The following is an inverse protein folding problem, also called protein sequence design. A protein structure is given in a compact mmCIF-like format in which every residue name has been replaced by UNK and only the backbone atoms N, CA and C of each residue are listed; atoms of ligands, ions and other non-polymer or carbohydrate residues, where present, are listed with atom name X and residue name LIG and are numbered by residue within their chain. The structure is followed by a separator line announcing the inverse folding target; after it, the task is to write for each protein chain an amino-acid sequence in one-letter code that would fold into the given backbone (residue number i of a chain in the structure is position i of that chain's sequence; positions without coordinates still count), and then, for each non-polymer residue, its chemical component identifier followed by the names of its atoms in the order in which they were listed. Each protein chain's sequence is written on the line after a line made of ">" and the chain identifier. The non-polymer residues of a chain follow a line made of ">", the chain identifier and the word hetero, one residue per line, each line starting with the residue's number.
data_IF_046582035290
#
_entry.id   IF_046582035290
#
_cell.length_a   1.000
_cell.length_b   1.000
_cell.length_c   1.000
_cell.angle_alpha   90.00
_cell.angle_beta   90.00
_cell.angle_gamma   90.00
#
_symmetry.space_group_name_H-M   'P 1'
#
loop_
_entity.id
_entity.type
_entity.pdbx_description
1 polymer ?
#
# COMPACT_ATOMS: atom_id res chain seq x y z
N UNK A 1 7.57 -9.74 -32.38
CA UNK A 1 8.98 -9.52 -31.56
C UNK A 1 8.07 -9.80 -30.41
N UNK A 2 8.81 -10.54 -29.77
CA UNK A 2 9.28 -11.04 -28.31
C UNK A 2 9.84 -9.69 -27.65
N UNK A 3 9.63 -8.70 -26.86
CA UNK A 3 10.55 -8.24 -25.76
C UNK A 3 11.07 -8.77 -25.38
N UNK A 4 12.46 -8.75 -24.84
CA UNK A 4 13.33 -9.42 -23.93
C UNK A 4 12.51 -9.68 -22.10
N UNK A 5 12.73 -10.77 -21.89
CA UNK A 5 12.50 -10.84 -20.45
C UNK A 5 12.79 -9.97 -19.42
N UNK A 6 14.03 -9.10 -20.12
CA UNK A 6 14.28 -7.50 -18.91
C UNK A 6 13.35 -6.44 -18.62
N UNK A 7 12.44 -6.10 -20.17
CA UNK A 7 10.91 -5.28 -19.79
C UNK A 7 10.21 -5.89 -18.71
N UNK A 8 9.96 -6.39 -18.08
CA UNK A 8 9.02 -6.54 -17.24
C UNK A 8 9.65 -6.14 -15.44
N UNK A 9 10.89 -6.29 -15.49
CA UNK A 9 11.66 -6.22 -14.78
C UNK A 9 11.62 -4.76 -13.92
N UNK A 10 11.93 -4.15 -15.24
CA UNK A 10 12.46 -2.40 -15.49
C UNK A 10 10.71 -2.21 -14.98
N UNK A 11 9.85 -2.40 -16.04
CA UNK A 11 8.23 -1.80 -15.46
C UNK A 11 7.93 -2.18 -13.97
N UNK A 12 8.76 -2.77 -13.69
CA UNK A 12 8.18 -3.82 -12.21
C UNK A 12 8.90 -2.48 -11.30
N UNK A 13 10.19 -2.58 -11.30
CA UNK A 13 10.74 -1.55 -10.72
C UNK A 13 10.29 -0.31 -10.31
N UNK A 14 10.17 0.38 -11.55
CA UNK A 14 9.70 2.13 -11.96
C UNK A 14 8.48 1.93 -11.06
N UNK A 15 7.34 0.71 -11.88
CA UNK A 15 5.71 0.99 -11.08
C UNK A 15 6.10 1.10 -9.28
N UNK A 16 6.49 0.05 -8.71
CA UNK A 16 7.11 0.11 -7.64
C UNK A 16 7.32 1.13 -6.73
N UNK A 17 8.34 1.54 -7.34
CA UNK A 17 9.02 2.88 -6.43
C UNK A 17 8.01 4.11 -6.79
N UNK A 18 7.43 4.12 -7.86
CA UNK A 18 6.19 4.89 -8.10
C UNK A 18 4.78 4.49 -6.95
N UNK A 19 4.29 3.44 -6.39
CA UNK A 19 3.62 3.40 -5.56
C UNK A 19 4.44 3.45 -4.39
N UNK A 20 5.92 3.02 -4.03
CA UNK A 20 6.45 3.65 -2.71
C UNK A 20 6.26 4.48 -2.36
N UNK A 21 6.37 5.79 -3.96
CA UNK A 21 6.40 7.37 -3.20
C UNK A 21 5.12 7.86 -3.12
N UNK A 22 4.34 7.18 -3.66
CA UNK A 22 2.52 7.81 -2.97
C UNK A 22 2.51 7.53 -1.97
N UNK A 23 2.82 6.15 -1.02
CA UNK A 23 3.03 5.86 0.27
C UNK A 23 3.48 6.80 1.16
N UNK A 24 4.98 7.25 0.58
CA UNK A 24 6.10 8.06 1.47
C UNK A 24 5.14 9.77 1.30
N UNK A 25 5.16 10.17 0.26
CA UNK A 25 3.79 11.24 0.09
C UNK A 25 2.48 11.51 1.09
N UNK A 26 1.94 10.10 0.94
CA UNK A 26 1.10 10.02 1.94
C UNK A 26 1.32 10.45 3.43
N UNK A 27 2.41 10.10 3.87
CA UNK A 27 2.59 9.36 5.42
C UNK A 27 3.34 11.03 5.28
N UNK A 28 3.97 11.35 4.98
CA UNK A 28 4.51 12.72 5.09
C UNK A 28 3.17 14.15 5.37
N UNK A 29 2.40 14.28 4.52
CA UNK A 29 0.93 14.81 4.59
C UNK A 29 0.51 14.27 5.78
N UNK A 30 0.07 13.29 6.45
CA UNK A 30 -0.38 12.93 7.44
C UNK A 30 0.32 13.20 8.87
N UNK A 31 1.47 13.06 8.23
CA UNK A 31 2.61 13.38 9.83
C UNK A 31 2.51 15.08 10.00
N UNK A 32 2.68 15.55 8.88
CA UNK A 32 2.70 17.03 8.80
C UNK A 32 1.62 17.49 9.48
N UNK A 33 0.49 17.34 8.85
CA UNK A 33 -0.90 17.78 9.37
C UNK A 33 -1.04 16.95 11.12
N UNK A 34 -0.64 15.97 11.21
CA UNK A 34 -0.29 15.71 13.09
C UNK A 34 0.50 16.92 13.75
N UNK A 35 1.27 18.21 12.90
CA UNK A 35 2.44 18.64 13.52
C UNK A 35 3.89 17.47 13.98
N UNK A 36 4.06 16.51 13.31
CA UNK A 36 5.39 15.51 13.40
C UNK A 36 5.14 15.11 12.12
N UNK A 37 6.38 15.92 11.20
CA UNK A 37 6.75 15.63 9.78
C UNK A 37 7.98 14.68 10.15
N UNK A 38 7.90 13.67 9.41
CA UNK A 38 8.56 12.82 9.10
C UNK A 38 8.73 11.51 10.31
N UNK A 39 7.61 11.47 11.19
CA UNK A 39 7.51 10.77 12.71
C UNK A 39 7.26 9.02 12.04
N UNK A 40 6.66 9.00 11.12
CA UNK A 40 6.24 7.33 10.41
C UNK A 40 7.26 7.18 9.97
N UNK A 41 8.09 7.55 9.07
CA UNK A 41 9.24 6.80 8.59
C UNK A 41 10.77 6.95 9.81
N UNK A 42 10.85 8.03 10.36
CA UNK A 42 11.27 7.54 12.12
C UNK A 42 10.79 6.62 12.54
N UNK A 43 9.83 6.22 12.86
CA UNK A 43 9.22 4.96 13.79
C UNK A 43 9.62 3.82 13.17
N UNK A 44 9.68 4.20 12.06
CA UNK A 44 9.86 2.64 11.39
C UNK A 44 11.21 2.35 10.96
N UNK A 45 11.95 3.28 11.06
CA UNK A 45 13.38 3.24 10.99
C UNK A 45 14.01 2.63 11.97
N UNK A 46 13.59 3.81 13.50
CA UNK A 46 13.91 3.12 14.80
C UNK A 46 13.72 1.56 15.22
N UNK A 47 12.45 0.99 14.94
CA UNK A 47 12.10 0.02 14.69
C UNK A 47 13.00 -1.19 14.39
N UNK A 48 13.36 -0.99 13.45
CA UNK A 48 14.18 -1.78 12.46
C UNK A 48 15.78 -1.87 12.95
N UNK A 49 15.95 -0.68 13.30
CA UNK A 49 17.03 -0.50 14.40
C UNK A 49 17.11 -1.18 15.40
N UNK A 50 16.05 -1.90 16.12
CA UNK A 50 15.63 -2.06 17.19
C UNK A 50 15.90 -1.04 18.42
N UNK A 51 15.78 0.36 18.06
CA UNK A 51 16.37 1.25 19.01
C UNK A 51 14.15 2.29 19.64
N UNK A 52 14.75 2.88 20.68
CA UNK A 52 13.57 3.75 20.44
C UNK A 52 13.25 4.72 19.73
N UNK A 53 11.78 5.16 19.81
CA UNK A 53 11.87 5.86 19.32
C UNK A 53 11.97 8.19 19.44
N UNK A 54 13.04 8.02 18.53
CA UNK A 54 13.92 9.55 19.10
C UNK A 54 12.74 10.69 17.98
N UNK A 55 13.57 11.86 17.91
CA UNK A 55 13.70 12.71 17.45
C UNK A 55 13.45 12.32 15.45
N UNK A 56 12.88 12.57 14.79
CA UNK A 56 13.51 12.75 13.14
C UNK A 56 14.60 13.33 13.02
N UNK A 57 15.65 12.51 12.23
CA UNK A 57 17.17 12.98 12.05
C UNK A 57 16.97 12.88 10.25
N UNK A 58 17.56 13.04 9.53
CA UNK A 58 17.58 13.01 8.00
C UNK A 58 18.36 11.76 7.64
N UNK A 59 19.48 11.42 9.01
CA UNK A 59 19.87 9.90 8.99
C UNK A 59 18.54 8.81 9.14
N UNK A 60 17.68 8.69 9.47
CA UNK A 60 16.88 7.31 10.39
C UNK A 60 15.90 7.55 9.15
N UNK A 61 15.60 9.12 8.35
CA UNK A 61 14.59 9.06 7.71
C UNK A 61 15.21 8.74 5.92
N UNK A 62 16.24 8.68 5.26
CA UNK A 62 17.06 8.05 5.05
C UNK A 62 16.99 6.76 4.58
N UNK A 63 17.52 6.46 5.56
CA UNK A 63 17.61 4.78 6.26
C UNK A 63 16.42 4.21 5.74
N UNK A 64 15.40 4.38 6.36
CA UNK A 64 13.91 4.32 6.12
C UNK A 64 13.70 4.34 4.62
N UNK A 65 13.93 5.27 4.00
CA UNK A 65 13.36 5.60 2.99
C UNK A 65 14.48 4.77 1.93
N UNK A 66 15.50 4.32 1.80
CA UNK A 66 16.13 3.33 1.16
C UNK A 66 15.59 1.48 1.19
N UNK A 67 15.42 1.02 2.52
CA UNK A 67 14.70 0.21 2.85
C UNK A 67 13.25 -0.30 2.30
N UNK A 68 12.80 1.12 2.78
CA UNK A 68 11.16 1.51 1.46
C UNK A 68 11.19 1.49 0.09
N UNK A 69 12.15 1.80 -0.98
CA UNK A 69 12.38 1.90 -2.20
C UNK A 69 12.25 0.75 -2.52
N UNK A 70 12.95 -0.24 -1.82
CA UNK A 70 14.10 -1.72 -2.28
C UNK A 70 12.86 -2.42 -1.71
N UNK A 71 11.71 -2.29 -0.74
CA UNK A 71 10.85 -3.26 -0.78
C UNK A 71 9.78 -3.27 -2.11
N UNK A 72 9.44 -2.20 -2.24
CA UNK A 72 8.71 -1.77 -3.25
C UNK A 72 8.93 -1.89 -4.75
N UNK A 73 10.19 -1.72 -5.07
CA UNK A 73 10.72 -2.32 -6.36
C UNK A 73 10.86 -3.67 -6.61
N UNK A 74 11.67 -4.46 -5.49
CA UNK A 74 10.94 -5.73 -5.11
C UNK A 74 9.34 -6.20 -5.26
N UNK A 75 8.66 -6.07 -4.42
CA UNK A 75 7.13 -6.19 -4.72
C UNK A 75 6.86 -5.72 -5.90
N UNK A 76 6.80 -4.41 -6.97
CA UNK A 76 6.75 -4.01 -8.13
C UNK A 76 7.23 -5.19 -9.19
N UNK A 77 8.42 -6.05 -8.98
CA UNK A 77 8.70 -6.70 -9.75
C UNK A 77 8.06 -7.67 -9.82
N UNK A 78 8.28 -8.75 -8.37
CA UNK A 78 7.48 -9.52 -8.24
C UNK A 78 5.60 -9.42 -8.65
N UNK A 79 4.70 -8.34 -9.01
CA UNK A 79 3.87 -8.04 -9.18
C UNK A 79 3.97 -8.09 -10.71
N UNK A 80 4.58 -7.49 -11.13
CA UNK A 80 5.00 -7.31 -12.66
C UNK A 80 5.43 -8.44 -13.46
N UNK A 81 6.27 -9.70 -12.95
CA UNK A 81 6.19 -11.22 -12.97
C UNK A 81 4.92 -12.09 -12.76
N UNK A 82 4.11 -11.86 -12.03
CA UNK A 82 3.49 -12.81 -11.89
C UNK A 82 2.12 -12.57 -12.89
N UNK A 83 2.53 -10.78 -13.31
CA UNK A 83 1.67 -11.13 -14.26
C UNK A 83 1.47 -11.21 -15.43
N UNK A 84 2.91 -11.22 -15.50
CA UNK A 84 3.69 -12.05 -17.03
C UNK A 84 3.84 -13.36 -16.94
N UNK A 85 3.61 -13.91 -15.92
CA UNK A 85 3.85 -15.70 -15.58
C UNK A 85 2.15 -15.95 -15.80
N UNK A 86 1.27 -15.33 -15.28
CA UNK A 86 -0.12 -15.86 -14.87
C UNK A 86 -0.92 -15.22 -17.03
N UNK A 87 -0.37 -14.27 -17.65
CA UNK A 87 -0.68 -13.98 -18.98
C UNK A 87 -2.42 -12.67 -18.59
N UNK A 88 -1.86 -12.49 -17.57
CA UNK A 88 -3.32 -11.80 -16.87
C UNK A 88 -3.29 -10.34 -17.28
N UNK A 89 -4.13 -9.72 -17.90
CA UNK A 89 -3.83 -8.33 -18.16
C UNK A 89 -4.01 -6.89 -16.35
N UNK A 90 -2.84 -5.90 -16.57
CA UNK A 90 -3.33 -5.16 -15.14
C UNK A 90 -4.11 -4.56 -15.62
N UNK A 91 -5.21 -5.37 -14.16
CA UNK A 91 -6.31 -4.81 -13.73
C UNK A 91 -6.72 -4.51 -12.92
N UNK A 92 -7.28 -2.92 -12.33
CA UNK A 92 -7.36 -2.56 -11.11
C UNK A 92 -7.65 -3.38 -9.67
N UNK A 93 -8.43 -4.41 -10.27
CA UNK A 93 -8.66 -5.21 -8.81
C UNK A 93 -7.12 -6.07 -8.82
N UNK A 94 -6.35 -6.24 -9.49
CA UNK A 94 -4.90 -6.61 -9.32
C UNK A 94 -4.11 -5.51 -7.97
N UNK A 95 -4.84 -4.57 -8.38
CA UNK A 95 -4.16 -2.99 -7.25
C UNK A 95 -5.30 -2.93 -6.22
N UNK A 96 -5.90 -3.40 -5.77
CA UNK A 96 -5.91 -3.63 -4.64
C UNK A 96 -5.78 -5.23 -4.15
N UNK A 97 -5.57 -5.97 -4.21
CA UNK A 97 -4.98 -7.44 -4.03
C UNK A 97 -3.65 -7.03 -3.91
N UNK A 98 -2.63 -6.29 -4.35
CA UNK A 98 -1.51 -5.75 -4.37
C UNK A 98 -1.83 -4.82 -3.05
N UNK A 99 -2.84 -3.98 -2.82
CA UNK A 99 -2.70 -3.09 -1.96
C UNK A 99 -3.13 -3.45 -0.44
N UNK A 100 -3.86 -4.61 -0.34
CA UNK A 100 -4.45 -4.93 0.79
C UNK A 100 -4.00 -6.42 1.10
N UNK A 101 -3.26 -7.15 0.28
CA UNK A 101 -2.85 -8.51 0.61
C UNK A 101 -0.97 -8.26 0.41
N UNK A 102 -0.94 -7.76 -0.58
CA UNK A 102 0.69 -7.71 -0.53
C UNK A 102 1.53 -6.97 0.26
N UNK A 103 0.95 -5.58 0.16
CA UNK A 103 1.22 -4.51 1.11
C UNK A 103 1.27 -4.90 2.59
N UNK A 104 0.23 -5.54 2.77
CA UNK A 104 -0.09 -5.76 4.50
C UNK A 104 0.22 -6.61 4.74
N UNK A 105 1.10 -7.95 4.31
CA UNK A 105 1.86 -8.87 4.53
C UNK A 105 3.19 -8.00 4.53
N UNK A 106 3.84 -7.51 3.49
CA UNK A 106 4.95 -6.95 3.65
C UNK A 106 5.02 -6.10 4.99
N UNK A 107 4.40 -5.44 5.50
CA UNK A 107 4.68 -4.70 6.29
C UNK A 107 4.42 -4.99 7.68
N UNK A 108 2.92 -6.26 7.76
CA UNK A 108 3.06 -6.67 9.29
C UNK A 108 4.21 -7.86 9.33
N UNK A 109 4.68 -8.32 8.13
CA UNK A 109 6.41 -9.48 8.33
C UNK A 109 7.30 -8.51 8.52
N UNK A 110 7.32 -7.33 7.86
CA UNK A 110 8.54 -6.23 8.25
C UNK A 110 8.41 -6.11 9.86
N UNK A 111 6.93 -5.89 10.40
CA UNK A 111 6.72 -5.38 12.01
C UNK A 111 7.38 -7.01 12.39
N UNK A 112 6.77 -7.91 12.25
CA UNK A 112 7.17 -9.28 12.96
C UNK A 112 8.67 -9.45 12.97
N UNK A 113 9.75 -9.04 12.15
CA UNK A 113 10.67 -9.51 12.04
C UNK A 113 11.74 -8.23 12.77
N UNK A 114 10.47 -7.20 13.29
CA UNK A 114 11.35 -6.17 13.80
C UNK A 114 11.06 -6.47 15.69
N UNK A 115 11.35 -5.45 16.67
CA UNK A 115 10.72 -5.65 17.80
C UNK A 115 9.59 -4.60 18.47
N UNK A 116 8.93 -3.97 16.89
CA UNK A 116 8.15 -3.20 16.52
C UNK A 116 6.62 -3.80 17.09
N UNK A 117 6.49 -5.06 16.80
CA UNK A 117 4.94 -5.85 17.10
C UNK A 117 4.31 -5.29 18.34
N UNK A 118 5.42 -4.73 18.91
CA UNK A 118 4.29 -4.10 20.47
C UNK A 118 4.41 -2.58 20.05
N UNK A 119 4.32 -1.79 19.29
CA UNK A 119 4.38 -0.52 19.48
C UNK A 119 3.12 -0.08 18.16
N UNK A 120 2.08 0.34 18.32
CA UNK A 120 1.28 1.17 17.71
C UNK A 120 1.75 2.36 16.96
N UNK A 121 2.12 2.29 16.00
CA UNK A 121 3.15 2.80 15.23
C UNK A 121 2.35 3.80 14.14
N UNK A 122 1.01 2.90 13.49
CA UNK A 122 0.43 3.68 12.57
C UNK A 122 -1.00 3.57 12.62
N UNK A 123 -1.80 4.54 12.57
CA UNK A 123 -3.42 3.79 12.53
C UNK A 123 -3.63 3.46 11.57
N UNK A 124 -4.02 1.87 11.33
CA UNK A 124 -4.85 1.22 10.03
C UNK A 124 -5.57 1.80 8.92
N UNK A 125 -5.89 2.82 9.23
CA UNK A 125 -6.99 3.85 8.27
C UNK A 125 -6.05 4.03 7.38
N UNK A 126 -5.30 4.85 7.41
CA UNK A 126 -3.87 5.39 7.05
C UNK A 126 -3.29 4.24 6.14
N UNK A 127 -2.81 3.33 6.75
CA UNK A 127 -1.81 2.34 6.11
C UNK A 127 -2.56 1.68 5.04
N UNK A 128 -4.00 1.68 5.39
CA UNK A 128 -5.13 0.84 4.25
C UNK A 128 -4.92 1.58 3.21
N UNK A 129 -5.54 2.73 3.19
CA UNK A 129 -5.21 4.01 2.26
C UNK A 129 -4.34 4.36 1.43
N UNK A 130 -3.07 4.50 1.92
CA UNK A 130 -1.80 4.44 1.27
C UNK A 130 -1.79 3.50 0.23
N UNK A 131 -2.03 2.16 0.97
CA UNK A 131 -1.51 1.03 0.09
C UNK A 131 -2.71 0.92 -1.04
N UNK A 132 -3.73 1.16 -1.12
CA UNK A 132 -4.98 0.75 -1.99
C UNK A 132 -4.41 2.04 -3.11
N UNK A 133 -4.17 3.40 -2.38
CA UNK A 133 -4.00 3.88 -3.66
C UNK A 133 -2.54 3.92 -4.46
N UNK A 134 -1.29 3.20 -3.84
CA UNK A 134 -0.46 2.70 -4.16
C UNK A 134 -0.44 1.23 -5.30
N UNK A 135 -1.51 0.32 -5.01
CA UNK A 135 -1.89 -0.50 -6.01
C UNK A 135 -2.53 -0.21 -6.72
N UNK A 136 -3.21 1.19 -6.83
CA UNK A 136 -3.99 1.95 -7.97
C UNK A 136 -2.72 2.48 -8.89
N UNK A 137 -1.67 3.26 -8.18
CA UNK A 137 -0.29 3.80 -9.01
C UNK A 137 -0.01 2.39 -9.72
N UNK A 138 0.91 1.39 -9.42
CA UNK A 138 1.36 0.54 -9.59
C UNK A 138 0.54 0.09 -10.99
N UNK A 139 -0.78 -0.14 -10.66
CA UNK A 139 -1.30 -1.12 -11.89
C UNK A 139 -1.40 0.12 -12.88
N UNK A 140 -2.13 0.97 -12.66
CA UNK A 140 -2.09 1.96 -13.68
C UNK A 140 -0.72 2.32 -14.74
N UNK A 141 0.25 2.34 -13.96
CA UNK A 141 1.79 2.19 -14.41
C UNK A 141 1.99 1.08 -15.72
N UNK A 142 2.29 0.05 -15.05
CA UNK A 142 2.13 -1.42 -15.70
C UNK A 142 0.93 -1.15 -16.92
N UNK A 143 0.22 -0.90 -16.22
CA UNK A 143 -1.00 -1.30 -17.98
C UNK A 143 -0.53 -0.38 -18.95
N UNK A 144 -0.02 0.73 -18.49
CA UNK A 144 0.58 2.39 -19.72
C UNK A 144 1.92 1.22 -20.14
N UNK A 145 2.91 1.10 -19.38
CA UNK A 145 4.27 0.13 -19.82
C UNK A 145 3.46 -1.02 -21.11
N UNK A 146 2.70 -1.86 -20.74
CA UNK A 146 2.45 -3.08 -21.00
C UNK A 146 1.75 -2.47 -22.67
N UNK A 147 1.41 -0.90 -22.73
CA UNK A 147 0.25 -0.72 -23.71
C UNK A 147 -0.85 -1.44 -24.33
N UNK A 148 -1.29 -1.73 -23.40
CA UNK A 148 -2.60 -2.57 -23.18
C UNK A 148 -3.55 -2.78 -23.93
N UNK A 149 -4.51 -2.31 -24.65
CA UNK A 149 -6.18 -1.99 -25.08
C UNK A 149 -7.15 -2.17 -24.50
N UNK A 150 -7.46 -3.20 -23.07
CA UNK A 150 -7.92 -3.52 -22.54
C UNK A 150 -8.40 -2.43 -22.09
N UNK A 151 -9.77 -2.10 -21.77
CA UNK A 151 -10.04 -1.15 -20.83
C UNK A 151 -9.64 -0.92 -19.16
N UNK A 152 -8.77 -0.39 -19.04
CA UNK A 152 -8.66 0.07 -17.57
C UNK A 152 -9.20 0.93 -16.97
N UNK A 153 -9.83 0.33 -15.93
CA UNK A 153 -11.13 1.54 -14.49
C UNK A 153 -12.15 0.65 -14.34
N UNK A 154 -13.18 1.61 -13.46
CA UNK A 154 -13.97 0.91 -13.34
C UNK A 154 -15.22 0.44 -14.64
N UNK A 155 -15.21 0.78 -15.91
CA UNK A 155 -15.72 0.34 -16.67
C UNK A 155 -15.56 -1.46 -16.91
N UNK A 156 -13.72 -1.58 -16.48
CA UNK A 156 -13.51 -3.12 -16.93
C UNK A 156 -14.58 -3.85 -15.61
N UNK A 157 -15.01 -3.54 -14.34
CA UNK A 157 -15.48 -3.88 -13.63
C UNK A 157 -17.12 -4.27 -13.96
N UNK A 158 -17.23 -3.69 -14.66
CA UNK A 158 -19.02 -3.64 -14.57
C UNK A 158 -19.19 -4.90 -15.94
N UNK A 159 -18.30 -5.43 -16.49
CA UNK A 159 -18.33 -6.61 -17.13
C UNK A 159 -18.47 -7.65 -16.30
N UNK A 160 -18.22 -7.60 -15.14
CA UNK A 160 -17.95 -8.98 -14.34
C UNK A 160 -18.85 -8.59 -13.17
N UNK A 161 -20.79 -9.02 -13.17
CA UNK A 161 -21.74 -8.53 -12.01
C UNK A 161 -21.18 -9.10 -10.66
N UNK A 162 -20.61 -10.57 -10.89
CA UNK A 162 -20.06 -11.10 -9.49
C UNK A 162 -19.23 -10.42 -8.56
N UNK A 163 -18.13 -9.59 -9.41
CA UNK A 163 -16.74 -8.87 -8.58
C UNK A 163 -17.49 -7.45 -8.42
N UNK A 164 -18.72 -7.05 -9.01
CA UNK A 164 -19.20 -5.79 -8.66
C UNK A 164 -20.11 -6.11 -7.66
N UNK A 165 -20.67 -7.40 -7.17
CA UNK A 165 -21.40 -7.29 -6.31
C UNK A 165 -20.51 -7.82 -4.86
N UNK A 166 -19.75 -8.32 -5.05
CA UNK A 166 -18.59 -8.80 -3.80
C UNK A 166 -17.83 -7.11 -3.31
N UNK A 167 -17.63 -6.47 -4.59
CA UNK A 167 -16.76 -5.34 -4.15
C UNK A 167 -18.01 -4.13 -3.23
N UNK A 168 -19.32 -4.24 -3.55
CA UNK A 168 -20.12 -3.49 -2.92
C UNK A 168 -20.67 -4.24 -1.96
N UNK A 169 -20.86 -5.26 -2.01
CA UNK A 169 -21.26 -5.91 -0.52
C UNK A 169 -20.30 -6.30 0.39
N UNK A 170 -18.98 -6.40 -0.27
CA UNK A 170 -18.20 -5.86 1.08
C UNK A 170 -17.49 -4.55 1.96
N UNK A 171 -17.76 -3.43 0.69
CA UNK A 171 -18.16 -1.94 1.18
C UNK A 171 -19.18 -1.50 2.36
N UNK A 172 -20.52 -2.37 2.38
CA UNK A 172 -21.28 -2.24 2.98
C UNK A 172 -21.64 -2.96 4.15
N UNK A 173 -20.74 -4.10 4.32
CA UNK A 173 -19.81 -4.78 5.13
C UNK A 173 -19.11 -4.02 5.63
N UNK A 174 -17.74 -3.40 5.62
CA UNK A 174 -17.12 -2.68 6.02
C UNK A 174 -17.75 -1.28 6.99
N UNK A 175 -18.80 -0.33 6.07
CA UNK A 175 -18.82 0.42 6.58
C UNK A 175 -20.28 0.05 7.90
N UNK A 176 -20.92 -0.93 8.11
CA UNK A 176 -21.45 -1.57 9.33
C UNK A 176 -20.66 -1.94 10.28
N UNK A 177 -19.48 -2.33 9.70
CA UNK A 177 -18.33 -2.86 10.69
C UNK A 177 -17.78 -0.89 11.79
N UNK A 178 -17.64 -0.28 10.48
CA UNK A 178 -17.11 0.92 11.19
C UNK A 178 -18.07 1.82 11.73
N UNK A 179 -19.16 1.77 11.73
CA UNK A 179 -20.76 2.32 12.33
C UNK A 179 -20.74 1.95 13.69
N UNK A 180 -20.44 0.44 13.63
CA UNK A 180 -20.03 -0.09 15.10
C UNK A 180 -19.67 0.02 15.98
N UNK A 181 -18.48 0.24 15.86
CA UNK A 181 -16.94 0.33 16.25
C UNK A 181 -17.41 2.42 17.05
N UNK A 182 -17.66 3.11 15.91
CA UNK A 182 -17.87 4.37 15.65
C UNK A 182 -19.06 4.51 16.75
N UNK A 183 -19.98 3.83 17.02
CA UNK A 183 -20.87 4.09 17.87
C UNK A 183 -20.44 3.42 19.38
N UNK A 184 -19.39 2.42 19.28
CA UNK A 184 -19.08 1.96 20.56
C UNK A 184 -18.30 2.94 21.12
N UNK A 185 -17.29 3.46 20.30
CA UNK A 185 -16.23 4.46 20.51
C UNK A 185 -16.88 6.06 21.08
N UNK A 186 -17.78 6.54 20.67
CA UNK A 186 -18.97 7.30 21.16
C UNK A 186 -19.54 6.81 22.48
N UNK A 187 -20.02 6.34 22.25
CA UNK A 187 -20.74 5.16 24.15
C UNK A 187 -19.73 5.04 25.15
N UNK A 188 -18.46 5.32 24.50
CA UNK A 188 -16.74 5.04 25.47
C UNK A 188 -16.21 6.42 25.72
N UNK A 189 -17.21 7.65 25.42
CA UNK A 189 -16.34 9.32 25.23
C UNK A 189 -15.47 9.50 24.38
N UNK A 190 -15.22 8.60 23.75
CA UNK A 190 -13.96 8.74 22.68
C UNK A 190 -14.41 8.54 21.24
N UNK A 191 -14.88 9.47 20.68
CA UNK A 191 -15.09 9.74 19.36
C UNK A 191 -14.02 9.20 18.15
N UNK A 192 -13.97 8.24 17.67
CA UNK A 192 -12.88 7.89 16.49
C UNK A 192 -11.54 7.44 17.43
N UNK A 193 -11.42 6.71 18.39
CA UNK A 193 -10.58 6.30 18.59
C UNK A 193 -10.13 4.69 18.20
N UNK A 194 -10.66 4.07 17.30
CA UNK A 194 -10.55 2.89 16.42
C UNK A 194 -10.19 3.43 15.21
#
# INVERSE_FOLDING_TARGET
>A
MKRPSQSWIADGVVGGVLAGLVVAVWFLVVDSLAGRPFYTPTALASALMRQAVGSPTLRLVAAYTVVHFGVFALLGTAMAGAIAALRTPPRLLLGVLFGLVAQEVAFYAGLALSDASRVAIVPWPHVVAANVLSGFVLMNYLHRAARDQHPFGWTALRGHPLLTQGLVTGLIGAGVVALWFLALDVAAGHPLRT
#
